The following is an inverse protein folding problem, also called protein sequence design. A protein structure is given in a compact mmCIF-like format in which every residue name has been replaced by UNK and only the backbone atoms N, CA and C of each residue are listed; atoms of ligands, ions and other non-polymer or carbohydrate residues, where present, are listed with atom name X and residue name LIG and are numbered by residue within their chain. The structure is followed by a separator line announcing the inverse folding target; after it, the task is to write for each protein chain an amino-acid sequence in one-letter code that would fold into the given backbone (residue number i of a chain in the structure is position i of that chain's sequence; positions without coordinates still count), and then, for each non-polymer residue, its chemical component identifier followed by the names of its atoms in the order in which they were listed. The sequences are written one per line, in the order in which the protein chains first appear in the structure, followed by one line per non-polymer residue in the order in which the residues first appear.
data_IF_633490625616
#
_entry.id   IF_633490625616
#
_cell.length_a   1.000
_cell.length_b   1.000
_cell.length_c   1.000
_cell.angle_alpha   90.00
_cell.angle_beta   90.00
_cell.angle_gamma   90.00
#
_symmetry.space_group_name_H-M   'P 1'
#
loop_
_entity.id
_entity.type
_entity.pdbx_description
1 polymer ?
#
# COMPACT_ATOMS: atom_id res chain seq x y z
N UNK A 1 -0.57 27.60 33.59
CA UNK A 1 -1.25 27.97 32.34
C UNK A 1 -2.70 26.96 31.85
N UNK A 2 -3.47 27.42 32.06
CA UNK A 2 -5.04 26.27 31.88
C UNK A 2 -4.66 26.09 30.29
N UNK A 3 -3.79 25.31 29.89
CA UNK A 3 -4.45 25.16 27.79
C UNK A 3 -5.51 24.76 27.99
N UNK A 4 -6.25 25.85 26.94
CA UNK A 4 -7.24 26.19 26.04
C UNK A 4 -7.68 24.83 25.35
N UNK A 5 -8.12 23.90 25.07
CA UNK A 5 -8.15 22.64 24.86
C UNK A 5 -8.95 22.56 23.46
N UNK A 6 -8.22 23.00 22.67
CA UNK A 6 -8.64 23.33 21.29
C UNK A 6 -9.64 21.34 20.75
N UNK A 7 -10.71 21.69 19.87
CA UNK A 7 -11.42 20.50 19.49
C UNK A 7 -10.41 19.98 18.39
N UNK A 8 -9.42 20.58 18.35
CA UNK A 8 -8.27 19.66 17.35
C UNK A 8 -7.01 19.52 18.01
N UNK A 9 -6.90 18.97 19.67
CA UNK A 9 -6.05 18.44 20.14
C UNK A 9 -5.58 17.42 20.05
N UNK A 10 -4.41 16.73 18.88
CA UNK A 10 -4.46 15.32 19.19
C UNK A 10 -3.21 15.41 20.13
N UNK A 11 -3.35 13.95 20.87
CA UNK A 11 -1.59 13.71 21.71
C UNK A 11 -1.00 12.89 21.07
N UNK A 12 0.40 13.43 21.57
CA UNK A 12 1.35 12.77 21.17
C UNK A 12 2.16 11.47 22.21
N UNK A 13 1.66 10.28 22.65
CA UNK A 13 2.22 9.29 23.59
C UNK A 13 4.11 9.66 24.09
N UNK A 14 4.27 10.38 25.58
CA UNK A 14 5.44 10.60 25.59
C UNK A 14 6.71 9.73 25.11
N UNK A 15 6.50 8.53 25.01
CA UNK A 15 7.60 7.51 24.97
C UNK A 15 7.64 7.88 23.00
N UNK A 16 7.36 8.47 22.68
CA UNK A 16 7.43 8.90 21.08
C UNK A 16 8.12 10.40 21.25
N UNK A 17 8.31 11.14 21.76
CA UNK A 17 9.18 12.36 21.97
C UNK A 17 10.30 12.29 22.20
N UNK A 18 10.75 12.65 20.81
CA UNK A 18 12.75 13.03 20.76
C UNK A 18 13.41 13.32 21.92
N UNK A 19 14.10 12.86 22.33
CA UNK A 19 15.03 12.69 23.63
C UNK A 19 15.34 14.16 24.15
N UNK A 20 15.31 15.32 23.14
CA UNK A 20 15.76 16.75 23.19
C UNK A 20 14.37 17.65 23.05
N UNK A 21 13.33 17.65 22.38
CA UNK A 21 12.25 18.10 22.43
C UNK A 21 11.57 19.01 23.70
N UNK A 22 11.87 20.42 23.10
CA UNK A 22 11.39 21.20 24.08
C UNK A 22 10.18 21.84 24.15
N UNK A 23 9.47 22.78 24.89
CA UNK A 23 8.55 23.45 24.83
C UNK A 23 8.05 24.08 23.65
N UNK A 24 7.60 24.18 22.84
CA UNK A 24 7.48 25.06 21.49
C UNK A 24 7.83 24.66 20.33
N UNK A 25 8.61 22.93 20.36
CA UNK A 25 9.43 22.66 19.25
C UNK A 25 8.00 21.97 18.37
N UNK A 26 8.37 22.19 16.89
CA UNK A 26 7.86 21.42 15.79
C UNK A 26 7.96 19.84 15.57
N UNK A 27 6.66 19.05 16.04
CA UNK A 27 7.58 17.61 15.73
C UNK A 27 6.23 17.08 14.34
N UNK A 28 7.26 16.63 13.74
CA UNK A 28 6.29 16.18 12.53
C UNK A 28 5.90 14.42 12.88
N UNK A 29 4.57 15.12 12.65
CA UNK A 29 3.38 13.43 13.15
C UNK A 29 2.30 12.73 12.21
N UNK A 30 2.42 11.46 12.48
CA UNK A 30 1.43 10.87 11.34
C UNK A 30 0.24 10.71 12.31
N UNK A 31 -1.33 11.31 11.90
CA UNK A 31 -2.42 11.11 12.62
C UNK A 31 -2.99 9.87 12.08
N UNK A 32 -3.65 9.38 13.41
CA UNK A 32 -4.49 8.04 12.68
C UNK A 32 -5.35 7.46 13.71
N UNK A 33 -6.44 6.68 13.39
CA UNK A 33 -7.10 6.07 14.90
C UNK A 33 -6.71 4.98 15.11
N UNK A 34 -6.55 4.62 16.67
CA UNK A 34 -6.20 3.30 17.17
C UNK A 34 -7.17 2.33 17.35
N UNK A 35 -6.97 1.04 17.81
CA UNK A 35 -8.14 0.44 17.98
C UNK A 35 -9.18 0.70 19.22
N UNK A 36 -9.33 1.84 19.35
CA UNK A 36 -11.06 1.90 20.58
C UNK A 36 -11.13 3.64 19.80
N UNK A 37 -11.05 3.70 18.53
CA UNK A 37 -11.12 5.12 17.43
C UNK A 37 -10.83 6.33 17.86
N UNK A 38 -10.16 6.26 18.87
CA UNK A 38 -9.38 7.79 19.20
C UNK A 38 -8.06 8.16 18.54
N UNK A 39 -8.70 9.64 17.68
CA UNK A 39 -7.22 9.78 17.17
C UNK A 39 -6.47 10.18 17.93
N UNK A 40 -5.09 9.56 17.20
CA UNK A 40 -3.55 9.52 17.85
C UNK A 40 -2.71 10.41 16.47
N UNK A 41 -1.52 10.72 17.55
CA UNK A 41 -0.60 10.93 16.85
C UNK A 41 0.49 10.20 17.04
N UNK A 42 1.33 9.98 16.18
CA UNK A 42 2.95 9.16 16.11
C UNK A 42 3.89 9.79 15.09
N UNK A 43 5.17 9.51 16.18
CA UNK A 43 6.66 9.97 15.18
C UNK A 43 6.79 9.04 14.21
N UNK A 44 6.48 7.64 14.22
CA UNK A 44 6.54 6.32 13.09
C UNK A 44 5.72 7.02 11.76
N UNK A 45 6.84 6.46 10.83
CA UNK A 45 6.29 6.87 9.46
C UNK A 45 5.53 5.54 8.98
N UNK A 46 4.73 5.60 8.76
CA UNK A 46 3.39 4.57 7.63
C UNK A 46 4.59 4.03 6.22
N UNK A 47 4.36 2.94 6.25
CA UNK A 47 4.98 2.17 5.12
C UNK A 47 4.52 3.24 3.65
N UNK A 48 3.62 3.73 3.70
CA UNK A 48 2.45 4.13 2.41
C UNK A 48 1.72 5.77 2.91
N UNK A 49 1.41 5.91 2.63
CA UNK A 49 0.21 7.44 3.17
C UNK A 49 -0.72 7.46 2.25
N UNK A 50 -1.73 8.27 1.83
CA UNK A 50 -2.87 8.35 1.18
C UNK A 50 -2.44 8.66 -0.53
N UNK A 51 -2.83 8.03 -1.32
CA UNK A 51 -2.35 8.66 -2.79
C UNK A 51 -0.81 7.78 -2.99
N UNK A 52 -0.27 6.95 -2.27
CA UNK A 52 0.70 6.12 -2.13
C UNK A 52 0.15 4.76 -2.41
N UNK A 53 1.31 3.71 -2.88
CA UNK A 53 0.79 2.55 -3.35
C UNK A 53 2.33 1.50 -2.48
N UNK A 54 2.46 0.59 -1.54
CA UNK A 54 3.24 0.13 -1.17
C UNK A 54 2.79 -1.54 -0.98
N UNK A 55 3.87 -2.14 -1.36
CA UNK A 55 3.76 -4.05 -0.68
C UNK A 55 3.92 -3.93 0.49
N UNK A 56 2.72 -4.38 1.35
CA UNK A 56 2.74 -4.84 2.74
C UNK A 56 2.66 -6.37 2.86
N UNK A 57 2.91 -6.62 4.25
CA UNK A 57 3.29 -8.28 4.62
C UNK A 57 1.80 -8.49 5.12
N UNK A 58 0.82 -9.61 4.58
CA UNK A 58 0.05 -9.82 5.56
C UNK A 58 0.25 -10.46 6.94
N UNK A 59 -0.34 -10.17 8.45
CA UNK A 59 0.01 -10.38 9.07
C UNK A 59 -0.90 -11.08 9.91
N UNK A 60 -2.45 -11.45 9.80
CA UNK A 60 -3.54 -11.79 10.22
C UNK A 60 -4.24 -11.79 9.02
N UNK A 61 -4.84 -13.08 8.96
CA UNK A 61 -6.30 -13.42 7.81
C UNK A 61 -7.36 -13.52 8.97
N UNK A 62 -8.64 -13.08 8.53
CA UNK A 62 -9.95 -13.45 9.86
C UNK A 62 -11.02 -13.59 8.84
N UNK A 63 -12.61 -13.54 9.23
CA UNK A 63 -13.72 -13.58 8.88
C UNK A 63 -13.81 -12.14 8.18
N UNK A 64 -13.54 -11.13 8.63
CA UNK A 64 -14.10 -9.61 8.09
C UNK A 64 -12.92 -9.72 6.91
N UNK A 65 -11.71 -9.95 6.82
CA UNK A 65 -10.94 -9.76 5.97
C UNK A 65 -9.45 -9.61 6.20
N UNK A 66 -8.49 -8.95 6.00
CA UNK A 66 -7.07 -9.66 6.38
C UNK A 66 -6.00 -8.10 7.16
N UNK A 67 -5.24 -8.35 8.13
CA UNK A 67 -4.60 -7.13 8.55
C UNK A 67 -3.09 -7.03 7.88
N UNK A 68 -2.74 -6.33 7.67
CA UNK A 68 -1.48 -5.72 6.81
C UNK A 68 -0.05 -4.67 7.74
N UNK A 69 1.11 -5.53 7.86
CA UNK A 69 2.12 -4.47 8.67
C UNK A 69 2.19 -3.41 7.94
N UNK A 70 1.98 -2.55 8.36
CA UNK A 70 2.45 -0.98 7.30
C UNK A 70 3.14 0.22 8.49
N UNK A 71 3.94 -0.96 9.25
CA UNK A 71 4.77 0.05 10.32
C UNK A 71 4.35 0.63 11.64
N UNK A 72 2.71 1.01 11.91
CA UNK A 72 2.74 1.71 12.75
C UNK A 72 2.30 0.35 13.89
N UNK A 73 1.49 0.70 15.38
CA UNK A 73 0.99 -0.05 16.47
C UNK A 73 0.33 -0.84 16.01
N UNK A 74 -0.96 -0.54 15.34
CA UNK A 74 -2.01 -0.57 14.71
C UNK A 74 -1.94 -1.62 13.01
N UNK A 75 -2.13 -2.60 13.01
CA UNK A 75 -2.00 -3.40 11.62
C UNK A 75 -3.34 -2.50 10.65
N UNK A 76 -3.08 -2.45 9.56
CA UNK A 76 -3.81 -1.78 8.31
C UNK A 76 -4.69 -2.76 7.88
N UNK A 77 -6.27 -2.51 8.28
CA UNK A 77 -7.16 -3.18 7.96
C UNK A 77 -7.45 -3.47 6.03
N UNK A 78 -7.53 -4.32 5.56
CA UNK A 78 -7.61 -4.87 4.31
C UNK A 78 -9.20 -5.55 4.06
N UNK A 79 -10.03 -4.89 3.74
CA UNK A 79 -11.54 -5.66 4.10
C UNK A 79 -11.99 -6.66 3.24
N UNK A 80 -12.43 -7.72 2.90
CA UNK A 80 -12.77 -8.53 1.87
C UNK A 80 -13.08 -7.79 0.20
N UNK A 81 -13.90 -7.27 0.55
CA UNK A 81 -14.88 -6.49 -0.76
C UNK A 81 -13.55 -5.56 -1.41
N UNK A 82 -12.20 -5.47 -0.62
CA UNK A 82 -11.36 -4.29 -1.30
C UNK A 82 -9.89 -6.03 -1.88
N UNK A 83 -9.92 -6.71 -1.59
CA UNK A 83 -9.31 -8.03 -1.89
C UNK A 83 -9.20 -8.59 -3.30
N UNK A 84 -8.26 -8.75 -4.17
CA UNK A 84 -7.96 -9.40 -5.13
C UNK A 84 -7.56 -11.06 -4.84
N UNK A 85 -8.40 -11.61 -5.52
CA UNK A 85 -8.32 -13.24 -5.42
C UNK A 85 -7.89 -13.56 -3.66
N UNK A 86 -7.30 -14.56 -3.60
CA UNK A 86 -7.31 -15.46 -1.90
C UNK A 86 -5.95 -14.53 -1.52
N UNK A 87 -6.41 -14.00 -0.52
CA UNK A 87 -5.47 -13.33 0.49
C UNK A 87 -4.61 -14.26 1.47
N UNK A 88 -3.57 -14.55 1.89
CA UNK A 88 -2.83 -16.07 2.57
C UNK A 88 -1.81 -14.94 3.94
N UNK A 89 -1.92 -15.23 5.12
CA UNK A 89 -1.03 -15.07 5.88
C UNK A 89 0.15 -15.03 5.66
N UNK A 90 1.14 -13.77 6.06
CA UNK A 90 2.39 -14.43 5.42
C UNK A 90 3.12 -13.74 4.35
N UNK A 91 1.63 -13.86 3.72
CA UNK A 91 1.65 -13.14 1.88
C UNK A 91 1.85 -11.51 2.09
N UNK A 92 2.19 -10.98 0.81
CA UNK A 92 2.77 -9.37 0.43
C UNK A 92 2.20 -9.55 -0.86
N UNK A 93 1.57 -8.16 -0.61
CA UNK A 93 0.12 -7.55 -1.63
C UNK A 93 0.58 -5.99 -2.25
N UNK A 94 0.55 -5.66 -3.46
CA UNK A 94 0.53 -4.36 -3.46
C UNK A 94 -0.53 -3.53 -3.22
N UNK A 95 -0.97 -2.51 -2.31
CA UNK A 95 -1.89 -2.05 -1.59
C UNK A 95 -1.67 -0.94 -1.67
N UNK A 96 -3.05 0.24 -1.80
CA UNK A 96 -3.08 1.89 -1.27
C UNK A 96 -3.69 1.63 -0.22
N UNK A 97 -3.70 2.84 0.07
CA UNK A 97 -4.60 3.41 1.86
C UNK A 97 -5.83 4.39 0.91
N UNK A 98 -7.08 3.99 1.78
CA UNK A 98 -8.30 4.87 1.26
C UNK A 98 -8.85 5.33 2.91
N UNK A 99 -10.07 6.51 2.97
CA UNK A 99 -10.25 6.20 3.96
C UNK A 99 -11.93 5.57 3.84
N UNK A 100 -12.68 4.32 4.86
CA UNK A 100 -14.07 4.48 4.39
C UNK A 100 -14.95 4.62 4.46
N UNK A 101 -16.45 4.88 5.07
CA UNK A 101 -17.47 5.81 5.75
C UNK A 101 -17.48 6.09 7.18
N UNK A 102 -16.43 5.31 7.94
CA UNK A 102 -16.41 5.22 9.20
C UNK A 102 -15.30 6.14 9.49
N UNK A 103 -14.56 6.78 8.51
CA UNK A 103 -13.54 8.14 8.71
C UNK A 103 -12.74 6.92 9.21
N UNK A 104 -11.65 6.09 8.86
CA UNK A 104 -10.88 4.60 9.38
C UNK A 104 -10.20 4.25 7.67
N UNK A 105 -8.99 4.48 8.06
CA UNK A 105 -7.47 4.08 7.33
C UNK A 105 -8.02 2.51 6.96
N UNK A 106 -8.09 2.52 5.71
CA UNK A 106 -8.00 0.89 5.68
C UNK A 106 -7.24 0.65 3.56
N UNK A 107 -6.19 -0.30 3.99
CA UNK A 107 -5.52 -0.86 2.78
C UNK A 107 -7.22 -1.48 1.52
N UNK A 108 -6.61 -1.07 0.41
CA UNK A 108 -7.85 -1.86 -0.73
C UNK A 108 -6.62 -2.38 -1.86
N UNK A 109 -6.90 -3.51 -2.56
CA UNK A 109 -5.77 -4.31 -3.96
C UNK A 109 -6.80 -3.29 -5.47
N UNK A 110 -7.61 -2.75 -5.29
CA UNK A 110 -8.31 -2.19 -6.27
C UNK A 110 -7.15 -1.20 -6.93
N UNK A 111 -6.59 -1.60 -7.25
CA UNK A 111 -5.00 -0.14 -7.44
C UNK A 111 -5.15 0.35 -8.85
N UNK A 112 -5.88 -0.34 -9.75
CA UNK A 112 -5.99 0.13 -11.14
C UNK A 112 -5.88 1.61 -11.22
N UNK A 113 -7.13 2.27 -10.75
CA UNK A 113 -7.30 3.95 -11.09
C UNK A 113 -6.44 4.47 -10.19
N UNK A 114 -5.40 3.97 -9.57
CA UNK A 114 -3.87 4.90 -9.11
C UNK A 114 -3.14 4.87 -9.63
N UNK A 115 -2.67 3.65 -10.63
CA UNK A 115 -1.55 3.77 -11.79
C UNK A 115 -1.81 4.34 -12.64
N UNK A 116 -0.40 5.66 -12.81
CA UNK A 116 -0.06 6.16 -13.52
C UNK A 116 0.04 5.86 -14.99
N UNK A 117 -0.22 6.62 -15.89
CA UNK A 117 0.18 6.60 -17.65
C UNK A 117 1.17 6.90 -18.07
N UNK A 118 1.64 7.67 -17.78
CA UNK A 118 2.55 8.61 -17.89
C UNK A 118 4.02 7.74 -18.00
N UNK A 119 3.59 6.74 -17.70
CA UNK A 119 5.40 6.13 -17.74
C UNK A 119 6.65 6.43 -18.58
N UNK A 120 7.48 6.75 -17.86
CA UNK A 120 9.12 7.30 -18.64
C UNK A 120 9.92 6.21 -19.78
N UNK A 121 9.00 4.86 -19.03
CA UNK A 121 9.77 3.39 -20.02
C UNK A 121 9.75 3.33 -21.41
N UNK A 122 10.18 3.03 -21.64
CA UNK A 122 10.51 2.38 -23.32
C UNK A 122 10.44 1.13 -23.38
N UNK A 123 10.52 0.64 -24.79
CA UNK A 123 10.63 -0.82 -25.12
C UNK A 123 12.08 -1.13 -24.94
N UNK A 124 11.74 -2.52 -24.42
CA UNK A 124 13.30 -3.25 -23.98
C UNK A 124 13.67 -2.94 -22.69
N UNK A 125 13.21 -1.66 -22.17
CA UNK A 125 13.59 -1.34 -20.71
C UNK A 125 13.24 -2.62 -19.78
N UNK A 126 14.57 -2.97 -19.05
CA UNK A 126 14.35 -3.94 -17.60
C UNK A 126 13.67 -2.95 -16.48
N UNK A 127 13.04 -3.63 -15.80
CA UNK A 127 12.38 -2.98 -14.70
C UNK A 127 12.07 -4.01 -13.86
N UNK A 128 11.46 -3.67 -12.31
CA UNK A 128 10.74 -4.26 -12.01
C UNK A 128 9.03 -4.10 -11.94
N UNK A 129 8.13 -5.45 -11.95
CA UNK A 129 6.92 -5.37 -11.89
C UNK A 129 6.65 -6.19 -10.94
N UNK A 130 5.39 -5.50 -9.92
CA UNK A 130 4.66 -6.31 -9.06
C UNK A 130 3.11 -6.99 -9.41
N UNK A 131 2.59 -8.17 -9.80
CA UNK A 131 1.23 -8.68 -10.22
C UNK A 131 0.61 -8.21 -9.31
N UNK A 132 -0.56 -7.14 -9.42
CA UNK A 132 -1.89 -7.50 -8.77
C UNK A 132 -2.96 -8.19 -9.00
N UNK A 133 -3.25 -8.42 -9.92
CA UNK A 133 -4.60 -9.19 -10.46
C UNK A 133 -4.21 -10.01 -11.62
N UNK A 134 -4.79 -11.45 -11.38
CA UNK A 134 -4.80 -12.17 -12.75
C UNK A 134 -6.31 -12.87 -13.60
N UNK A 135 -6.24 -12.48 -14.34
CA UNK A 135 -7.91 -12.73 -15.50
C UNK A 135 -7.29 -13.66 -15.82
N UNK A 136 -8.27 -14.85 -15.69
CA UNK A 136 -7.86 -16.09 -17.10
C UNK A 136 -8.08 -15.88 -18.41
N UNK A 137 -8.75 -14.64 -18.48
CA UNK A 137 -9.21 -14.19 -20.11
C UNK A 137 -8.12 -13.15 -20.69
N UNK A 138 -7.81 -12.42 -19.93
CA UNK A 138 -6.48 -11.12 -20.32
C UNK A 138 -5.30 -11.14 -19.89
N UNK A 139 -4.82 -12.50 -18.91
CA UNK A 139 -3.65 -12.64 -18.26
C UNK A 139 -3.79 -11.91 -17.45
N UNK A 140 -1.86 -11.79 -16.58
CA UNK A 140 -1.31 -11.22 -16.02
C UNK A 140 -1.10 -9.10 -15.59
N UNK A 141 -1.79 -8.78 -14.75
CA UNK A 141 -1.95 -7.31 -14.37
C UNK A 141 -0.74 -6.99 -13.70
N UNK A 142 0.16 -5.87 -14.04
CA UNK A 142 1.39 -5.78 -13.40
C UNK A 142 1.50 -4.21 -12.92
N UNK A 143 1.68 -3.90 -12.15
CA UNK A 143 1.86 -2.40 -11.85
C UNK A 143 3.42 -2.23 -11.73
N UNK A 144 4.40 -1.63 -12.50
CA UNK A 144 6.06 -1.11 -12.67
C UNK A 144 6.39 -0.37 -11.64
N UNK A 145 7.03 -0.81 -10.59
CA UNK A 145 8.02 0.29 -9.71
C UNK A 145 6.85 0.57 -8.76
N UNK A 146 5.48 -0.31 -8.84
CA UNK A 146 4.23 -0.13 -8.10
C UNK A 146 3.99 1.09 -8.21
N UNK A 147 3.89 2.09 -9.31
CA UNK A 147 3.49 3.40 -9.83
C UNK A 147 3.10 3.43 -10.73
N UNK A 148 3.45 2.63 -12.38
CA UNK A 148 2.99 2.80 -13.32
C UNK A 148 1.92 1.61 -14.03
N UNK A 149 0.74 1.92 -14.82
CA UNK A 149 0.22 0.97 -15.53
C UNK A 149 0.88 1.02 -17.28
N UNK A 150 0.94 -0.02 -17.65
CA UNK A 150 1.94 -0.28 -18.89
C UNK A 150 0.74 -0.88 -19.47
N UNK A 151 -0.33 -0.59 -20.48
CA UNK A 151 -1.60 -1.08 -20.66
C UNK A 151 -1.60 -1.97 -21.81
N UNK A 152 -1.93 -2.90 -22.12
CA UNK A 152 -2.42 -4.14 -22.63
C UNK A 152 -1.01 -4.83 -23.98
N UNK A 153 0.28 -3.66 -23.22
CA UNK A 153 1.36 -4.64 -23.94
C UNK A 153 1.97 -5.94 -22.96
N UNK A 154 1.09 -7.14 -23.14
CA UNK A 154 1.45 -8.64 -22.64
C UNK A 154 3.25 -8.70 -22.86
N UNK A 155 3.34 -8.05 -21.37
CA UNK A 155 4.81 -8.99 -20.78
C UNK A 155 5.05 -10.07 -21.21
N UNK A 156 5.79 -10.46 -22.22
CA UNK A 156 5.84 -11.88 -22.67
C UNK A 156 6.64 -12.26 -21.83
N UNK A 157 6.06 -12.92 -20.86
CA UNK A 157 7.03 -13.82 -19.68
C UNK A 157 7.29 -14.89 -20.08
N UNK A 158 9.08 -14.68 -20.27
CA UNK A 158 9.52 -15.76 -21.31
C UNK A 158 9.99 -17.09 -19.75
N UNK A 159 9.07 -16.90 -18.43
CA UNK A 159 9.71 -17.98 -17.75
C UNK A 159 8.16 -17.45 -16.70
N UNK A 160 7.12 -17.91 -17.06
CA UNK A 160 6.33 -17.49 -15.69
C UNK A 160 5.24 -19.13 -15.23
N UNK A 161 6.03 -20.37 -15.23
CA UNK A 161 5.28 -21.38 -14.91
C UNK A 161 5.53 -21.55 -13.83
N UNK A 162 7.01 -20.69 -13.30
CA UNK A 162 7.62 -21.51 -11.68
C UNK A 162 7.61 -20.37 -10.36
N UNK A 163 7.08 -19.61 -10.22
CA UNK A 163 6.91 -18.87 -9.30
C UNK A 163 6.24 -18.13 -9.04
N UNK A 164 5.03 -18.72 -8.46
CA UNK A 164 4.11 -17.63 -7.60
C UNK A 164 4.28 -17.80 -5.89
N UNK A 165 5.45 -17.99 -6.00
CA UNK A 165 5.68 -17.39 -4.33
C UNK A 165 6.66 -16.04 -4.08
N UNK A 166 7.28 -15.14 -5.24
CA UNK A 166 8.10 -14.22 -4.70
C UNK A 166 7.48 -13.31 -5.33
N UNK A 167 6.38 -12.29 -5.04
CA UNK A 167 5.87 -11.31 -6.10
C UNK A 167 6.33 -10.00 -6.50
N UNK A 168 7.75 -9.84 -6.73
CA UNK A 168 8.53 -9.11 -7.43
C UNK A 168 9.61 -9.72 -8.81
N UNK A 169 9.23 -9.28 -9.49
CA UNK A 169 9.91 -10.10 -10.71
C UNK A 169 10.44 -9.46 -11.88
N UNK A 170 11.62 -9.39 -12.43
CA UNK A 170 11.85 -8.04 -13.25
C UNK A 170 11.57 -8.15 -15.12
N UNK A 171 10.74 -7.24 -15.17
CA UNK A 171 9.85 -7.44 -16.62
C UNK A 171 10.34 -6.68 -18.30
N UNK A 172 10.60 -7.07 -19.01
CA UNK A 172 10.95 -6.42 -20.36
C UNK A 172 9.62 -6.23 -20.97
N UNK A 173 9.96 -4.80 -21.20
CA UNK A 173 8.66 -4.07 -22.00
C UNK A 173 8.96 -4.54 -23.49
N UNK A 174 7.94 -4.84 -23.81
CA UNK A 174 7.85 -5.63 -25.21
C UNK A 174 6.84 -4.78 -26.21
N UNK A 175 7.54 -3.96 -27.41
CA UNK A 175 6.15 -3.53 -28.18
C UNK A 175 5.56 -4.38 -28.74
N UNK A 176 3.99 -4.66 -29.33
CA UNK A 176 3.85 -5.90 -30.47
C UNK A 176 3.98 -5.13 -31.83
N UNK A 177 4.64 -5.93 -32.66
CA UNK A 177 4.92 -5.41 -34.32
C UNK A 177 3.35 -6.20 -34.63
N UNK A 178 2.63 -5.71 -35.33
CA UNK A 178 1.57 -7.04 -35.85
C UNK A 178 2.71 -7.68 -36.47
N UNK A 179 1.82 -9.33 -36.23
CA UNK A 179 2.32 -10.09 -37.62
C UNK A 179 0.80 -9.80 -38.70
#
# INVERSE_FOLDING_TARGET
MKGNRGKDDVLLPKNQMPHDAEIGDEIEVFVYKDSEDRMISTTKKPKLTIGEMAVLSVVETTGIGAFLDWGLDKDLFLPFREQVGKVVKGGKYLVALYIDSSDRLCATMNIYNLLRTDSPYKVNDQTRGTIYSISKELGAFVAVDNKHFIGNQFVHFIYCLIFVLVDVFRVCIIKHGKL
#
